data_IF_258288496691
#
_entry.id   IF_258288496691
#
_cell.length_a   1.000
_cell.length_b   1.000
_cell.length_c   1.000
_cell.angle_alpha   90.00
_cell.angle_beta   90.00
_cell.angle_gamma   90.00
#
_symmetry.space_group_name_H-M   'P 1'
#
loop_
_entity.id
_entity.type
_entity.pdbx_description
1 polymer ?
#
# COMPACT_ATOMS: atom_id res chain seq x y z
N UNK A 1 12.27 1.69 -2.85
CA UNK A 1 11.14 1.81 -3.61
C UNK A 1 10.80 0.22 -3.26
N UNK A 2 9.14 0.78 -3.20
CA UNK A 2 8.25 -0.47 -2.21
C UNK A 2 6.91 -0.74 -2.68
N UNK A 3 6.23 -1.68 -3.20
CA UNK A 3 4.69 -2.38 -3.15
C UNK A 3 4.20 -1.98 -1.83
N UNK A 4 3.32 -0.81 -1.62
CA UNK A 4 2.21 -0.51 -0.58
C UNK A 4 1.13 -2.45 -0.35
N UNK A 5 0.83 -2.14 0.69
CA UNK A 5 -0.03 -3.35 0.62
C UNK A 5 -1.34 -2.61 0.49
N UNK A 6 -2.01 -1.56 0.48
CA UNK A 6 -2.71 -1.16 -0.61
C UNK A 6 -2.44 -0.12 -1.81
N UNK A 7 -3.70 0.31 -2.66
CA UNK A 7 -2.84 0.64 -3.76
C UNK A 7 -2.73 2.08 -3.27
N UNK A 8 -1.24 2.78 -4.00
CA UNK A 8 -0.73 3.78 -4.09
C UNK A 8 -1.59 5.24 -4.89
N UNK A 9 -2.77 4.65 -5.73
CA UNK A 9 -3.49 5.18 -7.08
C UNK A 9 -4.55 3.89 -7.72
N UNK A 10 -5.72 4.79 -7.60
CA UNK A 10 -6.80 4.04 -8.46
C UNK A 10 -7.11 5.00 -9.61
N UNK A 11 -7.85 3.71 -10.58
CA UNK A 11 -8.24 4.55 -12.19
C UNK A 11 -9.69 3.71 -12.32
N UNK A 12 -10.69 4.27 -13.19
CA UNK A 12 -12.08 4.03 -13.37
C UNK A 12 -12.55 4.07 -14.40
N UNK A 13 -13.27 2.90 -15.43
CA UNK A 13 -13.83 3.75 -16.68
C UNK A 13 -15.21 2.99 -16.10
N UNK A 14 -15.96 3.29 -16.91
CA UNK A 14 -17.17 3.38 -16.99
C UNK A 14 -17.79 2.94 -18.80
N UNK A 15 -17.74 1.86 -19.08
CA UNK A 15 -17.10 1.70 -20.83
C UNK A 15 -19.39 1.31 -21.41
N UNK A 16 -19.20 1.33 -22.34
CA UNK A 16 -20.60 0.83 -22.67
C UNK A 16 -21.10 -0.68 -22.29
N UNK A 17 -21.65 -0.89 -22.02
CA UNK A 17 -22.21 -2.59 -21.68
C UNK A 17 -21.77 -3.47 -22.28
N UNK A 18 -21.50 -4.47 -21.70
CA UNK A 18 -20.82 -5.27 -22.56
C UNK A 18 -21.51 -6.62 -22.96
N UNK A 19 -23.01 -6.20 -22.49
CA UNK A 19 -23.91 -7.87 -22.51
C UNK A 19 -25.23 -7.29 -23.50
N UNK A 20 -25.42 -7.91 -24.32
CA UNK A 20 -26.71 -8.22 -25.29
C UNK A 20 -27.32 -9.18 -24.29
N UNK A 21 -28.81 -9.68 -23.79
CA UNK A 21 -28.95 -10.54 -23.39
C UNK A 21 -28.76 -12.21 -24.05
N UNK A 22 -27.88 -12.32 -25.05
CA UNK A 22 -27.62 -13.32 -25.72
C UNK A 22 -26.51 -13.81 -25.91
N UNK A 23 -25.32 -12.94 -25.36
CA UNK A 23 -23.81 -13.01 -25.39
C UNK A 23 -23.57 -13.13 -23.93
N UNK A 24 -22.69 -14.22 -23.83
CA UNK A 24 -21.75 -14.56 -22.11
C UNK A 24 -21.44 -13.24 -22.34
N UNK A 25 -21.55 -12.79 -20.67
CA UNK A 25 -21.01 -11.75 -20.31
C UNK A 25 -19.49 -12.30 -19.63
N UNK A 26 -19.24 -13.20 -19.20
CA UNK A 26 -18.03 -13.89 -18.21
C UNK A 26 -16.97 -13.39 -19.52
N UNK A 27 -17.15 -14.36 -20.72
CA UNK A 27 -16.12 -14.20 -22.20
C UNK A 27 -15.80 -12.98 -22.15
N UNK A 28 -16.94 -11.40 -22.46
CA UNK A 28 -16.74 -10.77 -23.15
C UNK A 28 -15.93 -9.79 -21.72
N UNK A 29 -16.38 -10.08 -20.33
CA UNK A 29 -15.33 -9.25 -19.75
C UNK A 29 -14.08 -9.65 -19.79
N UNK A 30 -13.43 -11.04 -20.06
CA UNK A 30 -12.17 -11.70 -20.32
C UNK A 30 -10.93 -11.16 -21.11
N UNK A 31 -12.75 -10.65 -22.79
CA UNK A 31 -11.81 -10.32 -23.78
C UNK A 31 -11.25 -8.68 -22.99
N UNK A 32 -11.97 -7.99 -22.74
CA UNK A 32 -11.71 -6.67 -22.15
C UNK A 32 -10.68 -6.65 -21.16
N UNK A 33 -10.55 -7.29 -20.01
CA UNK A 33 -9.96 -7.82 -19.56
C UNK A 33 -8.50 -8.13 -20.09
N UNK A 34 -8.17 -9.04 -20.56
CA UNK A 34 -6.95 -9.07 -21.80
C UNK A 34 -6.76 -8.08 -22.92
N UNK A 35 -7.61 -7.70 -23.06
CA UNK A 35 -7.18 -6.21 -23.93
C UNK A 35 -6.56 -5.20 -23.18
N UNK A 36 -6.90 -5.04 -22.16
CA UNK A 36 -6.31 -3.93 -21.15
C UNK A 36 -4.95 -4.59 -20.01
N UNK A 37 -4.88 -5.62 -19.96
CA UNK A 37 -3.23 -6.46 -19.11
C UNK A 37 -2.47 -6.29 -20.48
N UNK A 38 -2.78 -6.21 -22.14
CA UNK A 38 -2.22 -6.11 -23.16
C UNK A 38 -1.83 -4.97 -23.64
N UNK A 39 -2.43 -3.33 -23.31
CA UNK A 39 -2.13 -2.32 -23.31
C UNK A 39 -1.12 -2.10 -22.15
N UNK A 40 -1.65 -2.79 -20.86
CA UNK A 40 0.01 -2.53 -19.95
C UNK A 40 0.83 -3.11 -20.30
N UNK A 41 0.89 -4.47 -21.20
CA UNK A 41 2.14 -5.19 -21.68
C UNK A 41 3.13 -4.17 -22.59
N UNK A 42 2.26 -3.55 -23.20
CA UNK A 42 2.52 -2.80 -24.94
C UNK A 42 3.62 -1.56 -24.32
N UNK A 43 2.89 -1.25 -22.79
CA UNK A 43 3.48 -0.20 -22.18
C UNK A 43 4.73 -0.12 -21.44
N UNK A 44 5.34 -2.15 -21.66
CA UNK A 44 6.25 -1.96 -20.79
C UNK A 44 5.89 -2.52 -19.30
N UNK A 45 4.90 -2.72 -18.89
CA UNK A 45 4.21 -2.54 -17.28
C UNK A 45 4.58 -3.73 -16.43
N UNK A 46 3.63 -4.60 -17.25
CA UNK A 46 3.39 -5.90 -16.89
C UNK A 46 4.56 -6.83 -17.63
N UNK A 47 4.80 -8.13 -17.14
CA UNK A 47 5.28 -9.09 -17.73
C UNK A 47 4.10 -10.48 -18.32
N UNK A 48 3.26 -10.29 -18.37
CA UNK A 48 2.28 -11.10 -18.50
C UNK A 48 1.79 -12.15 -17.60
N UNK A 49 2.40 -12.35 -16.49
CA UNK A 49 3.25 -13.37 -15.12
C UNK A 49 1.84 -12.45 -14.00
N UNK A 50 1.30 -13.68 -13.58
CA UNK A 50 0.12 -13.05 -12.14
C UNK A 50 -0.62 -13.79 -11.84
N UNK A 51 -1.95 -13.41 -11.03
CA UNK A 51 -3.14 -14.52 -10.49
C UNK A 51 -4.05 -13.78 -10.97
N UNK A 52 -4.78 -14.50 -11.47
CA UNK A 52 -6.35 -14.56 -11.80
C UNK A 52 -7.29 -15.11 -10.86
N UNK A 53 -8.73 -14.12 -10.57
CA UNK A 53 -9.59 -14.67 -10.26
C UNK A 53 -10.95 -14.14 -10.82
N UNK A 54 -12.51 -15.07 -10.91
CA UNK A 54 -13.34 -14.87 -11.28
C UNK A 54 -14.42 -15.18 -10.15
N UNK A 55 -15.06 -14.79 -9.79
CA UNK A 55 -16.39 -14.32 -8.70
C UNK A 55 -17.51 -13.72 -9.51
N UNK A 56 -18.52 -14.91 -9.33
CA UNK A 56 -19.79 -14.31 -9.69
C UNK A 56 -21.02 -14.67 -8.14
N UNK A 57 -21.84 -13.36 -7.61
CA UNK A 57 -22.33 -13.31 -6.87
C UNK A 57 -23.60 -13.11 -6.70
N UNK A 58 -24.79 -13.16 -6.26
CA UNK A 58 -26.02 -12.84 -6.16
C UNK A 58 -25.97 -11.71 -5.06
N UNK A 59 -26.43 -10.40 -5.55
CA UNK A 59 -26.32 -9.29 -4.28
C UNK A 59 -26.91 -9.51 -3.35
N UNK A 60 -28.67 -9.72 -4.15
CA UNK A 60 -29.73 -9.97 -3.25
C UNK A 60 -29.77 -10.76 -1.82
N UNK A 61 -28.72 -11.94 -2.20
CA UNK A 61 -28.32 -13.34 -0.49
C UNK A 61 -27.17 -12.26 -0.42
N UNK A 62 -27.16 -11.96 0.87
CA UNK A 62 -25.91 -11.95 1.83
C UNK A 62 -25.86 -13.80 1.95
N UNK A 63 -24.80 -14.13 1.22
CA UNK A 63 -24.16 -15.26 1.20
C UNK A 63 -22.49 -15.65 0.36
N UNK A 64 -22.40 -16.77 0.46
CA UNK A 64 -21.15 -17.12 -0.74
C UNK A 64 -21.44 -17.14 -2.20
N UNK A 65 -20.69 -16.58 -2.55
CA UNK A 65 -20.72 -16.39 -4.26
C UNK A 65 -21.38 -17.65 -4.94
N UNK A 66 -22.14 -17.51 -5.81
CA UNK A 66 -22.45 -18.64 -6.62
C UNK A 66 -21.02 -19.37 -7.42
N UNK A 67 -20.63 -18.68 -7.72
CA UNK A 67 -19.30 -18.69 -8.52
C UNK A 67 -17.68 -18.35 -7.94
N UNK A 68 -17.35 -19.22 -7.63
CA UNK A 68 -15.76 -18.23 -7.63
C UNK A 68 -14.64 -19.06 -7.61
N UNK A 69 -13.60 -19.15 -8.56
CA UNK A 69 -12.27 -19.03 -8.35
C UNK A 69 -11.24 -18.41 -8.28
N UNK A 70 -10.17 -18.66 -7.63
CA UNK A 70 -9.21 -17.36 -7.13
C UNK A 70 -7.69 -18.13 -7.47
N UNK A 71 -6.71 -17.55 -7.11
CA UNK A 71 -5.13 -17.82 -7.69
C UNK A 71 -4.60 -18.76 -8.91
N UNK A 72 -5.67 -18.80 -9.91
CA UNK A 72 -5.74 -18.81 -11.58
C UNK A 72 -4.48 -18.79 -12.28
N UNK A 73 -3.94 -19.05 -12.71
CA UNK A 73 -2.54 -18.86 -13.45
C UNK A 73 -3.33 -18.00 -14.69
N UNK A 74 -2.81 -16.35 -15.15
CA UNK A 74 -3.79 -15.65 -16.47
C UNK A 74 -3.43 -16.85 -17.36
N UNK A 75 -4.38 -16.51 -18.32
CA UNK A 75 -4.62 -17.36 -19.55
C UNK A 75 -5.45 -18.56 -19.41
N UNK A 76 -5.04 -19.89 -19.77
CA UNK A 76 -5.72 -21.12 -19.40
C UNK A 76 -7.08 -21.54 -18.86
N UNK A 77 -6.23 -21.25 -17.25
CA UNK A 77 -7.04 -21.31 -15.89
C UNK A 77 -7.20 -20.40 -15.96
N UNK A 78 -7.72 -18.97 -16.13
CA UNK A 78 -8.55 -17.68 -16.16
C UNK A 78 -9.79 -18.01 -17.20
N UNK A 79 -9.83 -18.88 -18.89
CA UNK A 79 -10.24 -18.70 -19.66
C UNK A 79 -11.46 -19.63 -19.22
N UNK A 80 -10.89 -20.95 -18.96
CA UNK A 80 -11.92 -21.96 -18.34
C UNK A 80 -12.96 -21.88 -17.00
N UNK A 81 -12.41 -20.98 -16.30
CA UNK A 81 -12.96 -20.44 -14.92
C UNK A 81 -14.21 -19.10 -15.52
N UNK A 82 -14.04 -18.38 -16.94
CA UNK A 82 -15.03 -18.06 -17.91
C UNK A 82 -15.91 -18.61 -17.91
N UNK A 83 -15.35 -19.12 -18.97
CA UNK A 83 -16.43 -20.06 -19.51
C UNK A 83 -17.57 -20.71 -18.61
N UNK A 84 -16.93 -21.18 -17.52
CA UNK A 84 -17.79 -21.89 -16.71
C UNK A 84 -18.61 -20.87 -15.51
N UNK A 85 -18.34 -19.83 -15.26
CA UNK A 85 -19.12 -18.61 -15.06
C UNK A 85 -20.14 -18.14 -15.95
N UNK A 86 -19.74 -18.21 -16.92
CA UNK A 86 -20.59 -17.71 -18.37
C UNK A 86 -21.93 -18.98 -18.64
N UNK A 87 -21.91 -20.14 -18.12
CA UNK A 87 -22.65 -21.17 -18.07
C UNK A 87 -23.68 -20.55 -17.00
N UNK A 88 -23.08 -19.44 -15.76
CA UNK A 88 -24.54 -19.46 -15.52
C UNK A 88 -24.51 -17.63 -15.65
N UNK A 89 -25.81 -17.85 -15.90
CA UNK A 89 -26.32 -16.49 -16.60
C UNK A 89 -26.45 -15.28 -15.43
N UNK A 90 -25.91 -14.10 -16.54
CA UNK A 90 -25.75 -12.93 -15.43
C UNK A 90 -26.81 -12.33 -15.15
N UNK A 91 -27.66 -12.61 -14.55
CA UNK A 91 -29.23 -12.09 -14.20
C UNK A 91 -29.48 -10.58 -13.47
N UNK A 92 -30.70 -9.88 -13.33
CA UNK A 92 -30.62 -9.12 -13.07
C UNK A 92 -30.29 -9.26 -11.45
N UNK A 93 -29.50 -8.45 -10.87
CA UNK A 93 -28.84 -8.29 -9.40
C UNK A 93 -27.79 -9.03 -8.63
N UNK A 94 -27.41 -9.73 -10.15
CA UNK A 94 -26.38 -10.49 -10.43
C UNK A 94 -24.64 -9.63 -10.18
N UNK A 95 -23.17 -9.81 -10.08
CA UNK A 95 -22.51 -9.11 -9.77
C UNK A 95 -21.19 -10.48 -10.50
N UNK A 96 -20.93 -10.17 -11.66
CA UNK A 96 -19.41 -10.97 -12.24
C UNK A 96 -18.35 -9.94 -11.96
N UNK A 97 -17.20 -10.58 -11.06
CA UNK A 97 -15.87 -9.73 -11.32
C UNK A 97 -14.78 -10.47 -11.51
N UNK A 98 -14.03 -10.24 -12.54
CA UNK A 98 -12.86 -10.80 -13.07
C UNK A 98 -11.91 -10.08 -12.37
N UNK A 99 -10.27 -10.27 -11.70
CA UNK A 99 -9.55 -9.83 -11.88
C UNK A 99 -8.14 -10.08 -12.17
N UNK A 100 -7.09 -9.69 -12.27
CA UNK A 100 -5.52 -9.87 -12.40
C UNK A 100 -4.56 -9.40 -11.68
N UNK A 101 -4.61 -9.92 -11.20
CA UNK A 101 -3.40 -8.96 -9.85
C UNK A 101 -1.98 -9.73 -10.57
N UNK A 102 -0.92 -8.60 -11.23
CA UNK A 102 -0.45 -8.75 -12.50
C UNK A 102 1.41 -7.89 -11.86
N UNK A 103 1.73 -9.29 -12.21
CA UNK A 103 3.16 -8.96 -12.17
C UNK A 103 3.83 -7.61 -12.84
N UNK A 104 4.60 -6.80 -12.77
CA UNK A 104 5.17 -5.75 -13.43
C UNK A 104 6.89 -5.55 -12.64
N UNK A 105 7.05 -4.43 -14.01
CA UNK A 105 8.56 -3.91 -14.08
C UNK A 105 8.58 -2.31 -14.32
N UNK A 106 9.52 -1.82 -13.35
CA UNK A 106 10.17 -0.42 -13.57
C UNK A 106 11.21 0.05 -13.72
N UNK A 107 11.74 0.84 -14.27
CA UNK A 107 12.64 1.38 -14.53
C UNK A 107 13.52 2.30 -13.20
N UNK A 108 14.56 1.74 -13.01
CA UNK A 108 15.55 2.25 -11.94
C UNK A 108 16.57 2.69 -12.21
N UNK A 109 17.48 3.68 -12.95
CA UNK A 109 18.21 4.13 -13.62
C UNK A 109 18.88 2.88 -14.77
N UNK A 110 20.19 2.32 -14.95
CA UNK A 110 20.14 1.47 -15.31
C UNK A 110 19.61 -0.38 -15.35
N UNK A 111 18.89 -0.48 -14.45
CA UNK A 111 18.33 -1.39 -13.95
C UNK A 111 17.20 -1.56 -14.49
N UNK A 112 16.12 -2.94 -14.22
CA UNK A 112 14.94 -3.10 -13.99
C UNK A 112 14.53 -3.83 -13.41
N UNK A 113 13.33 -2.88 -12.76
CA UNK A 113 13.13 -3.98 -11.00
C UNK A 113 11.74 -4.91 -11.31
N UNK A 114 11.56 -5.43 -10.58
CA UNK A 114 10.38 -6.18 -10.80
C UNK A 114 9.42 -6.54 -9.03
N UNK A 115 8.25 -6.34 -9.14
CA UNK A 115 7.34 -6.97 -8.18
C UNK A 115 6.31 -7.79 -8.52
N UNK A 116 5.92 -8.79 -8.02
CA UNK A 116 5.08 -9.94 -8.42
C UNK A 116 3.44 -9.47 -8.39
N UNK A 117 3.21 -8.37 -7.36
CA UNK A 117 1.87 -7.57 -7.89
C UNK A 117 2.19 -5.79 -7.95
N UNK A 118 2.33 -5.44 -9.24
CA UNK A 118 2.74 -4.10 -9.65
C UNK A 118 1.65 -3.21 -9.75
N UNK A 119 0.20 -3.98 -10.30
CA UNK A 119 -0.77 -3.37 -10.75
C UNK A 119 -1.73 -4.62 -10.36
N UNK A 120 -3.24 -4.34 -10.42
CA UNK A 120 -4.42 -5.10 -10.49
C UNK A 120 -5.42 -4.24 -10.91
N UNK A 121 -5.83 -5.39 -12.20
CA UNK A 121 -7.04 -4.76 -13.08
C UNK A 121 -8.03 -5.55 -12.81
N UNK A 122 -8.73 -4.92 -12.88
CA UNK A 122 -10.75 -5.47 -12.20
C UNK A 122 -11.33 -5.11 -13.19
N UNK A 123 -12.45 -5.66 -13.70
CA UNK A 123 -13.82 -5.83 -14.82
C UNK A 123 -14.67 -6.44 -13.73
N UNK A 124 -15.69 -5.46 -13.64
CA UNK A 124 -17.30 -5.67 -12.87
C UNK A 124 -18.05 -5.49 -13.79
N UNK A 125 -19.05 -6.34 -14.21
CA UNK A 125 -20.12 -6.38 -15.14
C UNK A 125 -21.53 -6.83 -13.74
N UNK A 126 -22.24 -5.78 -14.22
CA UNK A 126 -23.54 -5.94 -13.53
C UNK A 126 -24.35 -6.77 -14.18
N UNK A 127 -25.42 -7.71 -13.60
CA UNK A 127 -26.81 -8.33 -14.76
C UNK A 127 -27.45 -7.32 -15.89
N UNK A 128 -27.21 -5.92 -14.83
CA UNK A 128 -28.27 -4.67 -15.41
C UNK A 128 -27.30 -4.65 -17.00
N UNK A 129 -26.59 -5.21 -16.91
CA UNK A 129 -25.44 -3.93 -18.67
C UNK A 129 -24.29 -3.47 -17.59
N UNK A 130 -24.57 -2.78 -16.60
CA UNK A 130 -23.40 -1.81 -16.12
C UNK A 130 -21.77 -2.56 -16.31
N UNK A 131 -21.29 -1.75 -16.44
CA UNK A 131 -19.52 -2.61 -16.30
C UNK A 131 -18.57 -1.15 -15.87
N UNK A 132 -17.46 -1.74 -14.92
CA UNK A 132 -17.21 -1.07 -14.14
C UNK A 132 -15.61 -1.64 -13.92
N UNK A 133 -14.34 -0.80 -14.94
CA UNK A 133 -13.31 -1.38 -15.31
C UNK A 133 -12.35 -0.39 -14.05
N UNK A 134 -11.61 -1.26 -13.58
CA UNK A 134 -10.38 -0.76 -12.41
C UNK A 134 -9.18 -1.15 -12.76
N UNK A 135 -7.97 -0.03 -12.64
CA UNK A 135 -7.06 -0.16 -12.59
C UNK A 135 -6.32 0.15 -10.82
N UNK A 136 -5.56 -0.52 -9.99
CA UNK A 136 -4.97 0.01 -8.72
C UNK A 136 -3.47 -0.20 -9.42
N UNK A 137 -2.26 0.54 -8.78
CA UNK A 137 -0.83 0.64 -8.87
C UNK A 137 -0.96 0.63 -7.43
N UNK A 138 0.15 -0.27 -7.17
CA UNK A 138 0.55 -0.60 -5.99
C UNK A 138 2.55 0.00 -5.13
N UNK A 139 3.21 0.46 -6.47
CA UNK A 139 4.36 1.15 -6.39
C UNK A 139 4.59 2.46 -6.17
N UNK A 140 5.55 3.20 -5.78
CA UNK A 140 5.97 4.25 -6.22
C UNK A 140 6.99 4.99 -7.09
N UNK A 141 6.86 3.93 -8.15
CA UNK A 141 7.76 3.92 -9.38
C UNK A 141 7.41 5.43 -10.07
N UNK A 142 6.19 5.52 -10.02
CA UNK A 142 5.74 6.94 -10.72
C UNK A 142 5.36 8.22 -9.88
N UNK A 143 6.03 8.16 -8.97
CA UNK A 143 5.91 9.06 -7.93
C UNK A 143 7.66 10.12 -7.69
N UNK A 144 7.38 11.18 -7.79
CA UNK A 144 8.22 12.00 -7.47
C UNK A 144 9.54 12.10 -6.43
N UNK A 145 8.12 11.61 -5.02
CA UNK A 145 8.95 10.84 -3.73
C UNK A 145 8.23 9.49 -3.71
N UNK A 146 9.18 8.81 -3.64
CA UNK A 146 8.96 7.42 -2.94
C UNK A 146 7.89 7.04 -1.84
N UNK A 147 7.63 6.00 -1.29
CA UNK A 147 6.62 5.74 -0.50
C UNK A 147 7.16 5.78 1.54
N UNK A 148 8.54 6.65 1.24
CA UNK A 148 9.11 6.60 2.51
C UNK A 148 9.51 8.02 2.54
N UNK A 149 8.71 9.04 1.68
CA UNK A 149 9.82 10.42 1.62
C UNK A 149 10.92 10.90 0.94
N UNK A 150 11.10 9.88 0.39
CA UNK A 150 12.83 10.60 -0.31
C UNK A 150 12.73 10.95 -2.13
N UNK A 151 13.02 11.66 -2.46
CA UNK A 151 13.07 12.52 -3.79
C UNK A 151 13.54 11.32 -4.64
N UNK A 152 12.84 10.62 -6.14
CA UNK A 152 13.64 10.14 -7.05
C UNK A 152 12.79 10.56 -8.18
N UNK A 153 13.28 11.84 -8.65
CA UNK A 153 12.60 12.41 -10.06
C UNK A 153 13.32 11.40 -10.98
N UNK A 154 14.49 11.06 -11.17
CA UNK A 154 14.63 10.18 -12.09
C UNK A 154 13.68 9.05 -12.13
N UNK A 155 13.50 8.25 -11.16
CA UNK A 155 13.04 7.06 -11.36
C UNK A 155 11.09 7.20 -12.06
N UNK A 156 10.48 8.07 -11.34
CA UNK A 156 9.33 8.59 -11.92
C UNK A 156 9.47 9.33 -13.27
N UNK A 157 10.62 9.91 -14.03
CA UNK A 157 10.77 10.11 -14.69
C UNK A 157 11.13 9.33 -16.22
N UNK A 158 11.52 8.20 -16.10
CA UNK A 158 11.57 7.12 -16.77
C UNK A 158 9.96 6.35 -16.73
N UNK A 159 8.94 6.30 -15.37
CA UNK A 159 7.99 5.60 -15.24
C UNK A 159 6.86 6.09 -15.51
N UNK A 160 6.70 7.39 -15.17
CA UNK A 160 5.20 8.09 -15.33
C UNK A 160 4.69 8.00 -16.45
N UNK A 161 5.62 8.74 -17.67
CA UNK A 161 5.16 8.50 -18.88
C UNK A 161 4.40 7.49 -19.64
N UNK A 162 5.14 6.28 -19.12
CA UNK A 162 4.65 4.84 -19.36
C UNK A 162 3.07 4.35 -18.63
N UNK A 163 3.13 4.78 -17.25
CA UNK A 163 1.62 4.78 -16.62
C UNK A 163 0.24 6.12 -17.62
N UNK A 164 0.75 7.39 -17.71
CA UNK A 164 0.46 8.04 -18.58
C UNK A 164 -0.30 7.82 -20.18
N UNK A 165 0.91 7.24 -20.77
CA UNK A 165 0.38 6.36 -21.99
C UNK A 165 -0.40 4.86 -21.71
N UNK A 166 -0.22 4.61 -20.67
CA UNK A 166 -1.38 3.43 -20.43
C UNK A 166 -2.77 3.80 -20.45
N UNK A 167 -3.07 4.81 -19.61
CA UNK A 167 -3.99 5.00 -18.94
C UNK A 167 -4.85 6.04 -20.58
N UNK A 168 -4.07 6.87 -20.90
CA UNK A 168 -4.57 7.16 -22.53
C UNK A 168 -5.12 6.48 -23.05
N UNK A 169 -4.37 5.00 -23.50
CA UNK A 169 -4.77 3.92 -24.14
C UNK A 169 -5.97 3.23 -23.47
N UNK A 170 -5.74 2.82 -22.46
CA UNK A 170 -6.86 2.32 -21.94
C UNK A 170 -8.25 2.97 -22.06
N UNK A 171 -8.45 4.27 -22.03
CA UNK A 171 -9.54 5.45 -22.46
C UNK A 171 -9.86 4.97 -23.73
N UNK A 172 -9.11 4.26 -24.59
CA UNK A 172 -9.36 4.01 -25.98
C UNK A 172 -9.89 2.94 -25.81
N UNK A 173 -9.90 1.92 -25.49
CA UNK A 173 -9.81 0.89 -25.38
C UNK A 173 -11.38 0.46 -24.81
N UNK A 174 -11.21 0.86 -23.52
CA UNK A 174 -12.85 1.34 -23.26
C UNK A 174 -13.80 2.22 -23.72
N UNK A 175 -13.49 3.35 -24.32
CA UNK A 175 -14.52 4.79 -25.14
C UNK A 175 -14.59 5.35 -23.68
N UNK A 176 -14.72 5.45 -23.09
CA UNK A 176 -14.32 6.71 -21.31
C UNK A 176 -13.52 6.48 -21.09
N UNK A 177 -13.82 7.82 -20.69
CA UNK A 177 -13.46 8.81 -19.92
C UNK A 177 -12.28 8.11 -18.30
N UNK A 178 -11.01 8.35 -18.08
CA UNK A 178 -11.05 7.93 -16.66
C UNK A 178 -11.36 8.94 -15.71
N UNK A 179 -12.16 8.45 -14.76
CA UNK A 179 -12.37 8.92 -13.30
C UNK A 179 -10.85 8.32 -12.48
N UNK A 180 -10.29 9.04 -12.18
CA UNK A 180 -8.82 9.12 -10.74
C UNK A 180 -10.06 8.28 -9.75
N UNK A 181 -9.61 8.11 -8.89
CA UNK A 181 -9.95 7.71 -7.70
C UNK A 181 -9.71 8.52 -6.82
N UNK A 182 -10.17 8.29 -5.65
CA UNK A 182 -9.63 9.43 -4.14
C UNK A 182 -8.48 9.37 -3.77
N UNK A 183 -7.67 10.55 -3.86
CA UNK A 183 -6.55 10.55 -3.08
C UNK A 183 -6.12 10.07 -2.01
N UNK A 184 -4.87 9.30 -2.07
CA UNK A 184 -4.95 8.08 -0.80
C UNK A 184 -3.13 8.93 -0.44
N UNK A 185 -2.71 8.67 0.43
CA UNK A 185 -2.09 9.05 1.41
C UNK A 185 -0.74 9.30 0.75
N UNK A 186 -0.71 8.81 -0.36
CA UNK A 186 0.85 8.74 -0.88
C UNK A 186 0.72 8.97 -2.07
N UNK A 187 -0.70 9.57 -2.58
CA UNK A 187 -0.31 10.53 -4.18
C UNK A 187 -1.92 10.93 -4.55
N UNK A 188 -2.10 11.94 -5.21
CA UNK A 188 -3.45 12.43 -5.99
C UNK A 188 -3.09 11.62 -7.47
N UNK A 189 -4.04 10.58 -7.68
CA UNK A 189 -4.24 10.36 -8.59
C UNK A 189 -5.15 11.26 -9.80
N UNK A 190 -4.42 11.39 -10.66
CA UNK A 190 -5.00 12.13 -11.91
C UNK A 190 -5.47 11.32 -13.09
N UNK A 191 -5.95 12.03 -14.37
CA UNK A 191 -6.39 11.18 -15.48
C UNK A 191 -4.81 11.13 -16.32
N UNK A 192 -3.94 11.69 -16.27
CA UNK A 192 -2.53 11.11 -16.66
C UNK A 192 -1.85 10.75 -15.78
N UNK A 193 -1.99 10.32 -14.70
CA UNK A 193 -1.50 9.27 -13.81
C UNK A 193 -1.19 10.04 -12.30
N UNK A 194 -0.30 10.46 -11.69
CA UNK A 194 -0.18 11.28 -10.06
C UNK A 194 0.15 12.68 -10.43
N UNK A 195 -0.75 13.67 -9.57
CA UNK A 195 -0.45 15.14 -9.51
C UNK A 195 1.31 15.24 -9.16
N UNK A 196 1.81 15.81 -9.58
CA UNK A 196 3.50 16.36 -9.91
C UNK A 196 3.55 17.47 -7.76
N UNK A 197 4.11 16.63 -6.73
CA UNK A 197 4.28 17.08 -5.28
C UNK A 197 5.10 18.40 -5.35
N UNK A 198 5.83 18.21 -6.67
CA UNK A 198 7.08 19.42 -6.27
C UNK A 198 6.48 20.89 -6.17
N UNK A 199 6.73 21.62 -5.62
CA UNK A 199 7.00 23.04 -5.33
C UNK A 199 5.05 23.50 -4.86
N UNK A 200 4.61 22.37 -3.83
CA UNK A 200 3.20 23.37 -3.02
C UNK A 200 3.87 22.96 -1.24
N UNK A 201 4.00 23.60 -0.98
CA UNK A 201 3.77 24.04 0.81
C UNK A 201 2.36 24.53 0.51
N UNK A 202 1.96 23.78 0.60
CA UNK A 202 -0.02 23.85 0.84
C UNK A 202 -0.23 23.30 2.24
N UNK A 203 -0.88 23.21 3.21
CA UNK A 203 -1.53 23.06 4.49
C UNK A 203 -2.42 22.29 3.96
N UNK A 204 -1.80 20.72 4.50
CA UNK A 204 -3.38 19.83 4.77
C UNK A 204 -3.70 19.94 6.39
N UNK A 205 -4.19 21.10 6.76
CA UNK A 205 -4.65 21.21 7.89
C UNK A 205 -6.11 20.03 7.78
N UNK A 206 -6.18 19.04 8.85
CA UNK A 206 -7.41 18.81 9.60
C UNK A 206 -8.47 18.19 8.90
N UNK A 207 -8.21 16.62 8.64
CA UNK A 207 -9.60 15.94 8.98
C UNK A 207 -9.47 14.93 9.50
N UNK A 208 -8.60 14.21 8.63
CA UNK A 208 -8.02 12.52 9.16
C UNK A 208 -6.76 12.21 8.98
N UNK A 209 -5.43 13.20 9.27
CA UNK A 209 -3.91 12.95 9.49
C UNK A 209 -3.36 12.83 10.84
N UNK A 210 -4.57 12.43 11.37
CA UNK A 210 -4.37 11.75 12.86
C UNK A 210 -3.18 10.73 12.78
N UNK A 211 -3.93 9.50 11.63
CA UNK A 211 -3.69 8.32 11.81
C UNK A 211 -2.45 7.56 10.70
N UNK A 212 -1.50 8.80 10.65
CA UNK A 212 -0.56 7.85 9.37
C UNK A 212 0.86 8.35 9.58
N UNK A 213 1.50 7.20 9.47
CA UNK A 213 3.12 6.85 10.12
C UNK A 213 4.04 8.27 9.49
N UNK A 214 3.71 8.85 8.05
CA UNK A 214 4.81 10.44 7.84
C UNK A 214 4.38 11.14 8.18
N UNK A 215 3.11 11.46 9.04
CA UNK A 215 2.63 12.09 9.93
C UNK A 215 3.31 11.68 11.37
N UNK A 216 2.94 10.66 11.41
CA UNK A 216 3.59 10.24 13.28
C UNK A 216 5.01 10.27 13.14
N UNK A 217 5.77 10.18 12.68
CA UNK A 217 7.36 10.36 12.46
C UNK A 217 7.72 11.62 12.49
N UNK A 218 7.09 12.91 11.13
CA UNK A 218 7.29 13.92 11.29
C UNK A 218 6.67 13.99 13.09
N UNK A 219 5.54 14.47 13.59
CA UNK A 219 5.22 14.50 14.89
C UNK A 219 6.32 14.30 15.79
N UNK A 220 6.64 13.43 15.78
CA UNK A 220 8.11 12.42 16.88
C UNK A 220 8.86 13.74 16.93
N UNK A 221 9.85 13.36 15.12
CA UNK A 221 10.27 14.05 14.96
C UNK A 221 10.50 16.24 15.33
N UNK A 222 8.93 16.69 15.25
CA UNK A 222 8.83 17.84 15.74
C UNK A 222 8.99 18.40 17.38
N UNK A 223 8.68 17.05 18.02
CA UNK A 223 8.83 16.83 19.11
C UNK A 223 10.55 16.40 19.86
N UNK A 224 11.20 16.26 19.24
CA UNK A 224 12.92 16.06 19.55
C UNK A 224 13.99 17.54 18.81
N UNK A 225 13.90 17.45 20.42
CA UNK A 225 15.22 19.09 20.53
C UNK A 225 16.29 18.36 19.53
N UNK A 226 15.96 19.38 17.87
CA UNK A 226 17.12 19.63 17.47
C UNK A 226 17.32 19.03 15.55
N UNK A 227 16.11 18.31 15.62
CA UNK A 227 15.41 18.02 14.25
C UNK A 227 16.88 16.94 13.91
N UNK A 228 16.38 15.79 12.91
CA UNK A 228 17.09 15.38 12.60
C UNK A 228 18.13 15.34 11.72
N UNK A 229 19.33 15.40 12.09
CA UNK A 229 20.91 15.69 11.48
C UNK A 229 21.56 14.28 11.19
N UNK A 230 20.74 13.59 11.01
CA UNK A 230 21.85 12.14 10.72
C UNK A 230 22.17 11.46 12.10
N UNK A 231 21.94 12.00 12.84
CA UNK A 231 22.48 11.43 14.61
C UNK A 231 21.81 10.28 14.94
N UNK A 232 20.56 9.66 14.81
CA UNK A 232 19.54 8.69 14.99
C UNK A 232 20.21 7.51 14.22
N UNK A 233 19.34 6.46 14.58
CA UNK A 233 19.40 5.08 14.10
C UNK A 233 19.02 5.28 12.77
N UNK A 234 18.97 3.86 11.61
CA UNK A 234 18.52 4.12 10.58
C UNK A 234 16.92 3.40 11.23
N UNK A 235 15.58 4.16 11.10
CA UNK A 235 14.37 4.65 11.32
C UNK A 235 13.58 2.93 10.21
N UNK A 236 14.00 3.02 9.43
CA UNK A 236 13.30 1.59 8.71
C UNK A 236 14.85 0.18 8.58
N UNK A 237 13.91 -0.81 8.50
CA UNK A 237 14.44 -2.46 8.41
C UNK A 237 13.49 -2.56 7.48
N UNK A 238 13.84 -4.28 6.43
CA UNK A 238 13.34 -4.98 5.67
C UNK A 238 13.76 -6.65 6.40
N UNK A 239 14.59 -6.39 8.06
CA UNK A 239 14.92 -7.92 8.53
C UNK A 239 13.89 -7.71 10.22
N UNK A 240 14.37 -9.05 10.40
CA UNK A 240 13.22 -9.45 11.61
C UNK A 240 13.82 -8.58 12.48
N UNK A 241 12.71 -7.77 13.61
CA UNK A 241 13.50 -6.68 14.33
C UNK A 241 12.85 -7.55 15.44
N UNK A 242 13.53 -7.17 16.94
CA UNK A 242 13.18 -7.36 18.37
C UNK A 242 13.01 -5.76 19.18
N UNK A 243 11.86 -6.36 19.66
CA UNK A 243 10.99 -5.25 20.05
C UNK A 243 10.62 -5.22 22.03
N UNK A 244 10.47 -4.14 22.55
CA UNK A 244 10.00 -4.05 23.69
C UNK A 244 8.67 -3.21 23.94
N UNK A 245 7.61 -3.62 24.46
CA UNK A 245 6.83 -2.78 24.76
C UNK A 245 6.90 -1.12 25.66
N UNK A 246 6.66 -0.15 25.51
CA UNK A 246 6.60 0.85 26.20
C UNK A 246 5.24 1.10 26.49
N UNK A 247 5.32 1.31 28.69
CA UNK A 247 4.20 1.60 29.00
C UNK A 247 3.60 2.34 30.21
N UNK A 248 2.58 2.92 30.26
CA UNK A 248 2.48 3.42 31.19
C UNK A 248 1.19 2.64 32.34
N UNK A 249 1.58 2.40 33.47
CA UNK A 249 0.72 1.25 34.13
C UNK A 249 0.73 0.04 33.16
N UNK A 250 -0.54 -0.85 33.18
CA UNK A 250 -1.18 -1.46 32.32
C UNK A 250 -1.34 -1.12 30.81
N UNK A 251 -1.56 0.16 30.38
CA UNK A 251 -1.67 0.90 29.32
C UNK A 251 -0.17 0.42 27.86
N UNK A 252 -0.18 -0.04 26.85
CA UNK A 252 1.43 -0.02 26.30
C UNK A 252 0.77 1.32 25.06
N UNK A 253 1.57 2.34 25.36
CA UNK A 253 2.36 3.08 24.71
C UNK A 253 2.50 2.79 23.21
N UNK A 254 3.14 2.23 22.68
CA UNK A 254 3.97 1.90 21.89
C UNK A 254 5.48 0.63 21.70
N UNK A 255 5.95 0.54 20.91
CA UNK A 255 7.45 -0.49 20.92
C UNK A 255 8.23 -0.17 20.69
N UNK A 256 9.63 0.07 21.21
CA UNK A 256 10.84 0.46 21.08
C UNK A 256 11.69 -0.73 20.68
N UNK A 257 12.17 -0.74 19.39
CA UNK A 257 12.73 -1.67 18.66
C UNK A 257 13.72 -1.80 18.17
N UNK A 258 14.42 -2.55 17.40
CA UNK A 258 16.16 -2.99 16.98
C UNK A 258 16.14 -3.69 16.10
N UNK A 259 17.07 -3.95 15.05
CA UNK A 259 17.10 -4.57 13.70
C UNK A 259 18.93 -5.11 13.77
N UNK A 260 19.05 -6.01 13.52
CA UNK A 260 20.43 -6.47 12.85
C UNK A 260 21.39 -5.99 12.03
N UNK A 261 20.76 -5.02 11.29
CA UNK A 261 20.98 -4.27 10.26
C UNK A 261 21.47 -3.34 10.83
N UNK A 262 21.39 -2.63 12.15
CA UNK A 262 21.56 -1.66 12.62
C UNK A 262 20.57 -0.39 12.28
N UNK A 263 19.40 -0.66 12.43
CA UNK A 263 18.01 -0.01 12.53
C UNK A 263 17.59 -0.27 13.86
N UNK A 264 17.42 0.82 14.63
CA UNK A 264 16.24 1.00 15.40
C UNK A 264 15.05 2.06 15.59
N UNK A 265 14.15 2.07 16.71
CA UNK A 265 13.27 3.11 16.59
C UNK A 265 11.86 3.29 17.31
N UNK A 266 11.31 3.93 17.57
CA UNK A 266 9.87 3.41 18.36
C UNK A 266 8.72 3.11 17.54
N UNK A 267 7.72 2.65 17.37
CA UNK A 267 6.90 2.67 16.96
C UNK A 267 5.38 2.92 18.07
N UNK A 268 4.82 3.98 17.63
CA UNK A 268 3.81 4.25 18.73
C UNK A 268 2.24 3.63 18.47
N UNK A 269 1.77 3.31 19.64
CA UNK A 269 0.39 2.58 19.35
C UNK A 269 -0.73 3.39 19.01
N UNK A 270 -2.14 3.36 18.04
CA UNK A 270 -2.54 4.35 17.28
C UNK A 270 -3.78 4.46 19.04
N UNK A 271 -4.00 3.48 19.42
CA UNK A 271 -5.26 3.05 20.32
C UNK A 271 -4.48 4.17 21.77
N UNK A 272 -3.44 4.50 21.74
CA UNK A 272 -2.42 4.77 22.67
C UNK A 272 -2.86 6.60 22.61
N UNK A 273 -3.10 7.29 21.23
CA UNK A 273 -3.45 8.88 21.16
C UNK A 273 -1.98 9.31 21.74
N UNK A 274 -2.10 11.05 21.49
CA UNK A 274 -1.00 11.47 22.12
C UNK A 274 -0.27 11.08 22.80
N UNK A 275 -0.29 10.51 23.99
CA UNK A 275 0.34 9.48 25.30
C UNK A 275 1.61 8.99 24.60
N UNK A 276 1.15 8.53 23.37
CA UNK A 276 2.45 7.14 22.81
C UNK A 276 3.21 8.32 21.66
N UNK A 277 2.82 9.62 21.32
CA UNK A 277 3.93 10.54 20.71
C UNK A 277 4.18 10.82 21.97
N UNK A 278 4.32 11.49 22.93
CA UNK A 278 4.76 12.08 24.08
C UNK A 278 6.38 11.10 24.93
N UNK A 279 5.24 9.56 24.80
CA UNK A 279 6.78 8.74 25.19
C UNK A 279 7.58 8.70 24.22
N UNK A 280 7.34 8.52 22.63
CA UNK A 280 8.03 8.19 21.36
C UNK A 280 9.28 9.05 21.50
N UNK A 281 8.90 10.61 21.41
CA UNK A 281 9.91 11.59 21.34
C UNK A 281 10.58 11.31 22.76
N UNK A 282 10.70 11.26 24.18
CA UNK A 282 11.58 10.30 25.26
C UNK A 282 12.31 9.33 24.70
N UNK A 283 11.66 8.05 24.15
CA UNK A 283 12.38 7.31 23.96
C UNK A 283 13.43 6.88 22.47
N UNK A 284 13.23 8.02 21.54
CA UNK A 284 13.61 8.34 20.51
C UNK A 284 15.06 8.88 21.16
N UNK A 285 14.78 10.04 21.97
CA UNK A 285 15.96 10.89 22.42
C UNK A 285 17.04 10.20 23.01
N UNK A 286 16.68 8.65 23.69
CA UNK A 286 17.53 8.19 24.42
C UNK A 286 18.35 7.20 23.31
N UNK A 287 17.22 6.94 22.23
CA UNK A 287 18.24 5.56 21.06
C UNK A 287 19.16 6.68 20.95
N UNK A 288 18.59 8.16 20.04
CA UNK A 288 19.66 8.94 19.74
C UNK A 288 21.00 8.87 20.47
N UNK A 289 20.63 9.38 22.04
CA UNK A 289 21.81 9.76 22.72
C UNK A 289 22.67 8.45 23.06
N UNK A 290 22.19 7.12 22.73
CA UNK A 290 23.00 5.46 22.36
C UNK A 290 23.90 6.01 21.19
N UNK A 291 23.47 6.26 20.26
CA UNK A 291 24.13 6.30 19.17
C UNK A 291 25.53 7.31 19.22
N UNK A 292 24.76 8.43 19.63
CA UNK A 292 26.28 9.27 19.81
C UNK A 292 27.35 8.94 20.73
N UNK A 293 27.08 8.02 21.54
CA UNK A 293 27.88 7.50 22.41
C UNK A 293 28.72 5.78 21.54
N UNK A 294 27.86 5.79 20.16
CA UNK A 294 28.88 4.41 18.79
C UNK A 294 27.93 3.49 19.37
N UNK A 295 27.16 3.35 20.32
CA UNK A 295 26.26 1.90 20.38
C UNK A 295 25.54 1.54 18.94
N UNK A 296 25.91 0.38 19.18
CA UNK A 296 24.85 -0.59 18.49
C UNK A 296 23.81 -0.28 18.07
N UNK A 297 22.42 -0.54 17.47
CA UNK A 297 20.88 -0.15 17.96
C UNK A 297 20.85 -1.62 18.57
N UNK A 298 21.24 -2.82 18.43
CA UNK A 298 20.41 -4.00 19.25
C UNK A 298 21.27 -4.02 20.73
N UNK A 299 22.29 -3.15 21.00
CA UNK A 299 22.78 -3.18 22.66
C UNK A 299 22.29 -1.69 22.85
N UNK A 300 21.77 -0.73 22.13
CA UNK A 300 20.93 0.55 22.66
C UNK A 300 19.58 -0.03 23.49
N UNK A 301 18.67 -1.22 22.39
CA UNK A 301 17.71 -1.56 22.76
C UNK A 301 17.72 -2.72 24.47
N UNK A 302 19.00 -3.12 24.26
CA UNK A 302 19.35 -3.76 25.91
C UNK A 302 19.63 -3.32 26.58
N UNK A 303 20.18 -1.82 26.44
CA UNK A 303 20.20 -0.92 27.58
C UNK A 303 19.26 -0.34 27.69
N UNK A 304 18.46 -0.05 27.27
CA UNK A 304 16.89 0.60 27.58
C UNK A 304 15.97 -0.46 28.20
N UNK A 305 16.13 -1.75 27.93
CA UNK A 305 15.14 -2.51 28.42
C UNK A 305 15.16 -2.02 30.59
N UNK A 306 13.80 -2.62 30.66
CA UNK A 306 13.60 -1.86 31.90
C UNK A 306 13.55 -0.93 32.46
N UNK A 307 14.44 0.60 31.77
CA UNK A 307 14.54 1.67 31.97
C UNK A 307 12.89 2.54 31.90
N UNK A 308 13.06 3.28 33.03
CA UNK A 308 12.03 4.55 33.23
C UNK A 308 11.89 5.78 33.09
N UNK A 309 11.13 6.37 32.80
CA UNK A 309 11.11 8.17 32.14
C UNK A 309 10.48 8.72 33.49
N UNK A 310 10.73 9.01 34.54
CA UNK A 310 10.33 9.78 35.54
C UNK A 310 9.76 11.07 35.15
N UNK A 311 8.42 11.84 35.82
CA UNK A 311 7.81 11.06 37.04
C UNK A 311 6.41 11.65 37.19
N UNK A 312 5.82 10.83 37.60
CA UNK A 312 4.34 10.93 37.86
C UNK A 312 3.43 9.31 37.69
N UNK A 313 1.98 9.40 37.86
CA UNK A 313 1.44 7.90 37.03
C UNK A 313 1.42 8.27 35.72
N UNK A 314 2.10 9.33 34.95
CA UNK A 314 1.55 9.39 33.31
C UNK A 314 2.95 9.34 32.97
N UNK A 315 4.22 8.55 33.84
CA UNK A 315 5.50 8.03 33.27
C UNK A 315 5.64 6.86 32.71
N UNK A 316 6.59 6.59 31.15
CA UNK A 316 6.44 5.65 30.72
C UNK A 316 7.79 5.34 31.04
N UNK A 317 7.31 3.54 30.53
CA UNK A 317 8.86 2.42 30.76
C UNK A 317 9.09 1.37 30.21
N UNK A 318 10.11 0.98 29.46
CA UNK A 318 10.20 -0.46 28.88
C UNK A 318 10.10 -1.30 29.42
N UNK A 319 9.52 -2.35 29.03
CA UNK A 319 9.57 -3.72 29.46
C UNK A 319 10.91 -4.14 29.52
N UNK A 320 10.47 -5.39 30.36
CA UNK A 320 12.66 -6.09 30.75
C UNK A 320 12.35 -7.59 29.76
N UNK A 321 11.33 -7.50 28.99
CA UNK A 321 11.03 -8.28 27.96
C UNK A 321 11.11 -8.26 26.42
N UNK A 322 12.34 -8.64 26.28
CA UNK A 322 11.94 -8.32 24.13
C UNK A 322 11.29 -9.38 23.73
N UNK A 323 10.18 -8.90 22.37
CA UNK A 323 9.72 -10.21 21.35
C UNK A 323 10.28 -9.64 20.03
N UNK A 324 10.05 -10.76 19.08
CA UNK A 324 10.04 -10.58 17.61
C UNK A 324 9.40 -10.47 16.72
N UNK A 325 9.29 -9.92 16.44
CA UNK A 325 8.48 -9.77 14.64
C UNK A 325 9.04 -9.33 13.61
N UNK A 326 8.82 -10.31 12.40
CA UNK A 326 9.53 -10.86 10.76
C UNK A 326 9.53 -9.84 10.30
N UNK A 327 9.27 -8.54 10.72
CA UNK A 327 9.58 -7.14 9.96
C UNK A 327 9.14 -5.79 10.76
N UNK A 328 9.55 -5.25 10.47
CA UNK A 328 8.98 -3.49 11.06
C UNK A 328 7.07 -3.09 10.49
N UNK A 329 7.21 -3.88 9.16
CA UNK A 329 5.65 -3.58 9.19
C UNK A 329 4.87 -4.75 9.63
N UNK A 330 5.11 -5.96 10.06
CA UNK A 330 4.18 -6.94 11.52
C UNK A 330 4.13 -6.12 12.95
N UNK A 331 5.22 -5.00 13.19
CA UNK A 331 5.25 -4.45 14.14
C UNK A 331 4.61 -3.02 14.46
N UNK A 332 4.46 -2.64 13.18
CA UNK A 332 3.45 -1.25 12.83
C UNK A 332 1.96 -2.17 12.51
N UNK A 333 1.58 -3.08 12.18
CA UNK A 333 0.37 -3.60 12.30
C UNK A 333 -0.14 -3.82 13.57
N UNK A 334 0.97 -4.64 14.04
CA UNK A 334 0.34 -4.82 15.87
C UNK A 334 -0.23 -3.69 16.65
N UNK A 335 0.67 -2.20 16.14
CA UNK A 335 0.26 -1.03 16.60
C UNK A 335 -0.43 -0.51 16.24
N UNK A 336 -1.68 -0.81 15.84
CA UNK A 336 -2.89 -0.71 15.45
C UNK A 336 -3.21 0.32 14.24
N UNK A 337 -2.33 -0.23 13.17
CA UNK A 337 -2.57 0.47 11.58
C UNK A 337 -3.93 -0.65 10.85
N UNK A 338 -4.62 0.60 10.77
CA UNK A 338 -6.24 -0.24 10.08
C UNK A 338 -6.15 0.97 8.77
#
# INVERSE_FOLDING_TARGET
>A
MITAAGPVGEWFWEPAPLVAPADGGALRALELLSDLAGVLASCGLVTGEGAGSVVLADRRVMGEPLFARRDLPPGAGLVAAAERADAVELLPGRLLRLSLALAGEWREAAAVRRAERLFTLRVEVWGEGAVLVGLSAYADAWLAVDLRGRPQPEVCGENAPRLAAALARICGVTGAPVDPGDPTRYADPTAEGFADQGEAGAEHDDAWGTFEVPARWRRLMALLPGGSDGRDYESTTELPVRYARVRVGERVLGFLWASADGAAGYEPRSAAGDAAFGAGAVWLARLRSARLRALGAPEALDGLLGASADGGPDGSAVEDVTREAASLDVLEELSGRS
#
